data_IF_732205664407
#
_entry.id   IF_732205664407
#
_cell.length_a   1.000
_cell.length_b   1.000
_cell.length_c   1.000
_cell.angle_alpha   90.00
_cell.angle_beta   90.00
_cell.angle_gamma   90.00
#
_symmetry.space_group_name_H-M   'P 1'
#
loop_
_entity.id
_entity.type
_entity.pdbx_description
1 polymer ?
#
# COMPACT_ATOMS: atom_id res chain seq x y z
N UNK A 1 20.25 20.14 -18.61
CA UNK A 1 19.88 19.40 -17.03
C UNK A 1 20.95 18.40 -16.98
N UNK A 2 21.87 18.43 -16.06
CA UNK A 2 23.10 17.43 -15.83
C UNK A 2 22.24 16.51 -14.91
N UNK A 3 22.28 15.17 -15.08
CA UNK A 3 22.20 14.19 -13.98
C UNK A 3 23.68 13.81 -14.06
N UNK A 4 23.27 13.88 -12.41
CA UNK A 4 24.39 13.55 -11.44
C UNK A 4 24.60 12.21 -10.74
N UNK A 5 24.94 11.13 -11.16
CA UNK A 5 24.60 10.03 -10.03
C UNK A 5 25.95 9.65 -9.01
N UNK A 6 25.02 9.58 -7.67
CA UNK A 6 26.25 9.57 -6.77
C UNK A 6 25.75 8.10 -6.17
N UNK A 7 26.58 7.32 -4.99
CA UNK A 7 26.27 6.71 -4.29
C UNK A 7 25.53 6.88 -2.90
N UNK A 8 24.99 6.65 -2.63
CA UNK A 8 24.50 7.23 -0.80
C UNK A 8 23.73 6.08 -0.31
N UNK A 9 24.05 6.31 0.88
CA UNK A 9 23.93 4.89 1.65
C UNK A 9 22.62 5.63 2.73
N UNK A 10 21.51 5.02 2.94
CA UNK A 10 20.64 5.26 3.90
C UNK A 10 20.47 4.89 5.36
N UNK A 11 20.77 5.48 5.97
CA UNK A 11 20.69 4.96 7.74
C UNK A 11 19.59 4.26 7.93
N UNK A 12 19.39 2.91 9.27
CA UNK A 12 18.17 2.76 9.95
C UNK A 12 17.50 4.28 10.49
N UNK A 13 18.05 5.45 10.51
CA UNK A 13 17.65 6.45 11.58
C UNK A 13 17.18 7.45 10.16
N UNK A 14 16.77 7.02 9.14
CA UNK A 14 16.25 7.17 7.54
C UNK A 14 17.19 9.06 6.98
N UNK A 15 18.50 8.53 7.78
CA UNK A 15 19.39 9.67 7.30
C UNK A 15 20.37 9.06 6.11
N UNK A 16 20.41 10.31 4.76
CA UNK A 16 21.11 10.04 3.74
C UNK A 16 22.27 10.38 3.92
N UNK A 17 23.23 9.74 3.55
CA UNK A 17 24.50 9.90 3.87
C UNK A 17 25.41 9.60 2.65
N UNK A 18 26.63 10.28 1.38
CA UNK A 18 27.76 9.88 0.62
C UNK A 18 28.14 11.22 0.10
N UNK A 19 29.54 11.33 -0.55
CA UNK A 19 30.56 11.83 -1.02
C UNK A 19 29.98 12.79 -2.35
N UNK A 20 29.54 13.73 -2.91
CA UNK A 20 29.27 14.49 -3.76
C UNK A 20 30.68 14.46 -4.48
N UNK A 21 30.69 13.93 -5.76
CA UNK A 21 31.63 13.96 -6.95
C UNK A 21 31.95 15.41 -6.99
N UNK A 22 33.00 15.59 -7.79
CA UNK A 22 34.10 16.62 -7.69
C UNK A 22 33.40 17.30 -8.89
N UNK A 23 32.24 17.04 -9.51
CA UNK A 23 31.75 17.62 -10.92
C UNK A 23 30.33 18.53 -10.16
N UNK A 24 30.25 18.24 -8.71
CA UNK A 24 29.06 19.35 -8.21
C UNK A 24 29.50 20.33 -7.89
N UNK A 25 29.66 21.20 -7.92
CA UNK A 25 30.02 22.71 -7.36
C UNK A 25 29.54 22.81 -5.50
N UNK A 26 30.18 23.85 -5.09
CA UNK A 26 29.55 23.88 -3.94
C UNK A 26 28.33 24.84 -3.90
N UNK A 27 27.58 24.53 -2.86
CA UNK A 27 26.10 25.05 -2.93
C UNK A 27 24.98 24.10 -2.98
N UNK A 28 23.37 24.84 -2.70
CA UNK A 28 22.65 23.96 -2.70
C UNK A 28 22.48 23.53 -4.01
N UNK A 29 21.61 21.81 -3.66
CA UNK A 29 21.37 21.47 -4.89
C UNK A 29 20.10 20.61 -4.75
N UNK A 30 18.89 20.77 -5.34
CA UNK A 30 17.99 19.41 -5.57
C UNK A 30 18.70 18.15 -6.02
N UNK A 31 17.79 17.45 -4.98
CA UNK A 31 18.27 15.78 -4.77
C UNK A 31 17.35 15.08 -4.94
N UNK A 32 17.25 13.92 -6.50
CA UNK A 32 16.11 13.14 -6.71
C UNK A 32 16.68 11.73 -6.12
N UNK A 33 15.94 11.33 -5.50
CA UNK A 33 16.28 9.87 -5.07
C UNK A 33 15.04 8.94 -5.91
N UNK A 34 16.24 7.74 -6.27
CA UNK A 34 14.46 6.96 -7.41
C UNK A 34 14.99 5.82 -6.32
N UNK A 35 13.58 5.17 -5.72
CA UNK A 35 13.63 3.96 -4.81
C UNK A 35 12.65 2.69 -5.64
N UNK A 36 13.56 1.64 -6.27
CA UNK A 36 13.37 0.54 -6.99
C UNK A 36 12.14 0.21 -5.90
N UNK A 37 10.93 -0.55 -6.54
CA UNK A 37 10.10 -1.19 -6.18
C UNK A 37 10.41 -2.20 -5.09
N UNK A 38 9.73 -2.36 -3.84
CA UNK A 38 9.95 -3.47 -3.43
C UNK A 38 9.99 -4.61 -4.09
N UNK A 39 10.44 -5.98 -3.51
CA UNK A 39 10.75 -7.35 -4.66
C UNK A 39 9.20 -7.15 -4.18
N UNK A 40 8.40 -7.28 -5.44
CA UNK A 40 6.97 -8.24 -5.49
C UNK A 40 7.37 -9.73 -5.23
N UNK A 41 6.62 -9.75 -3.53
CA UNK A 41 6.92 -11.90 -3.78
C UNK A 41 6.85 -12.44 -4.63
N UNK A 42 7.32 -12.56 -5.45
CA UNK A 42 6.83 -13.54 -6.34
C UNK A 42 6.46 -14.89 -5.72
N UNK A 43 5.10 -15.30 -4.74
CA UNK A 43 4.76 -16.66 -4.91
C UNK A 43 5.28 -17.40 -6.21
N UNK A 44 5.73 -18.35 -5.90
CA UNK A 44 6.38 -19.17 -6.61
C UNK A 44 4.95 -19.71 -7.55
N UNK A 45 5.04 -20.04 -8.84
CA UNK A 45 3.72 -20.37 -9.47
C UNK A 45 2.93 -21.42 -8.92
N UNK A 46 3.04 -21.83 -8.08
CA UNK A 46 2.21 -23.55 -7.69
C UNK A 46 0.71 -22.17 -7.99
N UNK A 47 -0.04 -22.96 -8.85
CA UNK A 47 -1.38 -22.90 -9.39
C UNK A 47 -2.31 -22.52 -7.88
N UNK A 48 -2.71 -21.41 -7.52
CA UNK A 48 -3.72 -21.23 -6.63
C UNK A 48 -4.67 -22.26 -6.86
N UNK A 49 -4.88 -23.26 -6.59
CA UNK A 49 -6.11 -24.21 -6.43
C UNK A 49 -7.31 -23.68 -5.86
N UNK A 50 -8.49 -23.17 -6.51
CA UNK A 50 -9.49 -22.00 -5.81
C UNK A 50 -10.15 -23.63 -5.21
N UNK A 51 -10.54 -24.63 -6.03
CA UNK A 51 -11.03 -25.35 -4.75
C UNK A 51 -10.07 -26.24 -3.73
N UNK A 52 -9.33 -26.19 -3.65
CA UNK A 52 -8.32 -26.87 -2.66
C UNK A 52 -9.01 -25.47 -0.98
N UNK A 53 -9.88 -24.28 -1.14
CA UNK A 53 -10.03 -23.64 -0.15
C UNK A 53 -11.20 -24.41 0.51
N UNK A 54 -11.57 -24.05 2.11
CA UNK A 54 -12.14 -24.79 2.74
C UNK A 54 -13.77 -24.54 2.06
N UNK A 55 -14.63 -24.85 2.07
CA UNK A 55 -15.95 -24.54 1.53
C UNK A 55 -16.50 -23.85 2.74
N UNK A 56 -17.05 -22.58 3.15
CA UNK A 56 -17.50 -22.01 4.41
C UNK A 56 -19.05 -22.58 4.14
N UNK A 57 -19.56 -22.97 4.63
CA UNK A 57 -20.85 -23.36 4.49
C UNK A 57 -21.46 -23.28 5.79
N UNK A 58 -22.42 -22.35 5.80
CA UNK A 58 -22.62 -21.37 7.07
C UNK A 58 -24.40 -21.86 6.91
N UNK A 59 -25.00 -23.08 6.12
CA UNK A 59 -26.28 -23.84 6.14
C UNK A 59 -27.21 -22.45 5.43
N UNK A 60 -28.80 -23.01 5.02
CA UNK A 60 -29.60 -22.11 4.49
C UNK A 60 -29.40 -20.79 5.05
N UNK A 61 -29.88 -19.15 4.34
CA UNK A 61 -30.08 -18.35 4.54
C UNK A 61 -30.99 -18.51 5.55
N UNK A 62 -31.51 -17.19 6.55
CA UNK A 62 -32.61 -17.60 7.23
C UNK A 62 -33.81 -16.90 5.91
N UNK A 63 -35.15 -17.30 6.58
CA UNK A 63 -35.82 -17.11 6.46
C UNK A 63 -36.54 -15.25 6.29
N UNK A 64 -36.77 -14.73 5.22
CA UNK A 64 -36.73 -12.93 5.09
C UNK A 64 -35.95 -12.28 5.35
N UNK A 65 -34.45 -13.15 5.06
CA UNK A 65 -33.32 -11.99 4.96
C UNK A 65 -33.70 -11.06 4.13
N UNK A 66 -33.13 -9.53 4.23
CA UNK A 66 -33.21 -8.93 3.07
C UNK A 66 -31.50 -8.02 3.24
N UNK A 67 -30.85 -8.04 2.02
CA UNK A 67 -30.30 -7.55 1.74
C UNK A 67 -29.93 -6.33 1.25
N UNK A 68 -30.67 -5.54 1.42
CA UNK A 68 -31.27 -4.11 0.74
C UNK A 68 -30.75 -3.33 2.03
N UNK A 69 -30.00 -2.03 1.13
CA UNK A 69 -28.99 -1.09 2.18
C UNK A 69 -29.99 -0.82 3.26
N UNK A 70 -31.00 -0.24 2.97
CA UNK A 70 -32.10 0.16 4.38
C UNK A 70 -32.24 -0.79 5.33
N UNK A 71 -32.23 -2.39 5.40
CA UNK A 71 -32.27 -3.26 6.24
C UNK A 71 -30.83 -3.54 6.81
N UNK A 72 -29.73 -3.39 6.05
CA UNK A 72 -28.54 -3.31 6.52
C UNK A 72 -27.93 -2.17 7.15
N UNK A 73 -28.54 -1.35 7.15
CA UNK A 73 -28.25 -0.11 7.56
C UNK A 73 -28.52 0.93 8.39
N UNK A 74 -30.15 0.67 8.64
CA UNK A 74 -31.13 1.41 8.94
C UNK A 74 -30.62 1.64 10.57
N UNK A 75 -29.88 1.30 11.65
CA UNK A 75 -29.44 1.14 12.71
C UNK A 75 -28.53 2.43 13.09
N UNK A 76 -27.94 3.08 11.73
CA UNK A 76 -26.99 4.32 12.33
C UNK A 76 -27.27 5.13 11.47
N UNK A 77 -28.49 5.90 11.43
CA UNK A 77 -28.75 7.10 10.91
C UNK A 77 -29.25 8.07 12.31
N UNK A 78 -29.03 7.75 13.59
CA UNK A 78 -29.30 8.83 14.16
C UNK A 78 -28.33 9.48 15.10
N UNK A 79 -27.80 9.44 14.20
CA UNK A 79 -26.75 10.79 14.64
C UNK A 79 -26.29 12.17 13.58
N UNK A 80 -26.97 13.21 13.93
CA UNK A 80 -26.52 14.85 13.50
C UNK A 80 -27.02 15.12 12.33
N UNK A 81 -28.25 15.55 12.41
CA UNK A 81 -28.74 16.74 12.62
C UNK A 81 -29.53 18.12 13.51
N UNK A 82 -29.38 18.54 14.18
CA UNK A 82 -29.43 19.61 14.69
C UNK A 82 -28.82 20.85 14.43
N UNK A 83 -28.46 21.63 13.45
CA UNK A 83 -28.18 22.98 13.14
C UNK A 83 -29.03 23.92 14.07
#
# INVERSE_FOLDING_TARGET
>A
MTEIRAGVVVGPDHRISGIAPAAVPPGEHEAIITVPPPPMRRLAGEAFEVDALPTHDMGPWPEGLSLRREDIYDEDARLFYQV
#
